data_IF_978148886284
#
_entry.id   IF_978148886284
#
_cell.length_a   1.000
_cell.length_b   1.000
_cell.length_c   1.000
_cell.angle_alpha   90.00
_cell.angle_beta   90.00
_cell.angle_gamma   90.00
#
_symmetry.space_group_name_H-M   'P 1'
#
loop_
_entity.id
_entity.type
_entity.pdbx_description
1 polymer ?
#
# COMPACT_ATOMS: atom_id res chain seq x y z
N UNK A 1 -2.99 -8.14 6.93
CA UNK A 1 -3.76 -9.39 7.32
C UNK A 1 -2.25 -10.52 7.03
N UNK A 2 -2.13 -11.17 8.06
CA UNK A 2 -0.82 -11.83 7.16
C UNK A 2 -1.19 -13.29 6.49
N UNK A 3 -0.17 -12.91 5.71
CA UNK A 3 -0.66 -14.25 4.14
C UNK A 3 0.37 -15.27 4.63
N UNK A 4 0.28 -16.29 4.49
CA UNK A 4 1.16 -17.59 4.50
C UNK A 4 1.29 -18.04 3.22
N UNK A 5 2.76 -18.80 3.13
CA UNK A 5 3.27 -19.29 1.52
C UNK A 5 4.19 -20.26 1.92
N UNK A 6 4.22 -21.44 1.18
CA UNK A 6 5.02 -22.85 1.16
C UNK A 6 6.27 -21.96 0.62
N UNK A 7 7.24 -21.89 1.50
CA UNK A 7 8.86 -21.24 1.28
C UNK A 7 9.34 -22.11 -0.54
N UNK A 8 9.05 -22.90 -0.94
CA UNK A 8 9.42 -23.52 -1.91
C UNK A 8 8.58 -23.32 -3.54
N UNK A 9 7.17 -23.74 -3.12
CA UNK A 9 6.37 -23.25 -3.90
C UNK A 9 5.97 -22.26 -4.21
N UNK A 10 6.02 -21.50 -3.54
CA UNK A 10 5.21 -20.15 -3.27
C UNK A 10 3.76 -20.48 -3.45
N UNK A 11 3.30 -21.47 -3.11
CA UNK A 11 1.68 -20.98 -2.89
C UNK A 11 0.84 -21.03 -1.79
N UNK A 12 0.03 -20.45 -1.73
CA UNK A 12 -0.47 -19.56 -0.40
C UNK A 12 -1.24 -20.07 0.26
N UNK A 13 -1.24 -20.25 1.58
CA UNK A 13 -1.83 -21.66 2.30
C UNK A 13 -2.92 -20.25 2.96
N UNK A 14 -4.17 -21.09 3.69
CA UNK A 14 -5.08 -20.36 3.99
C UNK A 14 -5.58 -21.19 5.69
N UNK A 15 -5.63 -20.79 6.21
CA UNK A 15 -6.73 -21.22 7.55
C UNK A 15 -8.09 -21.34 7.55
N UNK A 16 -8.33 -22.57 8.02
CA UNK A 16 -9.28 -23.07 8.40
C UNK A 16 -9.57 -23.72 6.07
N UNK A 17 -8.72 -23.48 5.36
CA UNK A 17 -8.93 -24.73 4.08
C UNK A 17 -8.09 -25.80 4.38
N UNK A 18 -8.35 -26.98 3.44
CA UNK A 18 -7.71 -28.11 2.68
C UNK A 18 -6.04 -27.39 2.52
N UNK A 19 -5.18 -27.92 3.02
CA UNK A 19 -3.75 -28.34 2.84
C UNK A 19 -2.95 -29.53 2.76
N UNK A 20 -2.30 -28.85 1.56
CA UNK A 20 -1.09 -30.28 0.86
C UNK A 20 0.16 -29.55 0.36
N UNK A 21 1.30 -30.29 1.49
CA UNK A 21 2.64 -29.64 0.96
C UNK A 21 3.53 -30.95 1.02
N UNK A 22 4.45 -31.00 0.03
CA UNK A 22 5.29 -32.29 -0.22
C UNK A 22 6.57 -31.48 0.27
N UNK A 23 7.29 -31.99 0.96
CA UNK A 23 8.84 -31.83 1.07
C UNK A 23 9.83 -32.42 0.69
N UNK A 24 10.58 -32.35 -0.01
CA UNK A 24 11.26 -33.39 -0.97
C UNK A 24 13.09 -32.82 -0.23
N UNK A 25 13.83 -33.33 1.02
CA UNK A 25 14.77 -32.65 1.50
C UNK A 25 15.64 -34.41 1.67
N UNK A 26 17.02 -34.05 0.62
CA UNK A 26 18.08 -35.09 0.76
C UNK A 26 17.29 -36.82 0.17
N UNK A 27 16.44 -36.41 -0.72
CA UNK A 27 16.13 -37.75 -1.18
C UNK A 27 14.80 -38.48 -0.90
N UNK A 28 14.75 -37.78 0.74
CA UNK A 28 13.30 -37.96 1.60
C UNK A 28 11.99 -37.55 0.90
N UNK A 29 10.93 -37.24 0.74
CA UNK A 29 9.65 -36.78 0.14
C UNK A 29 8.79 -37.23 1.45
N UNK A 30 8.57 -36.03 2.51
CA UNK A 30 7.06 -36.37 3.27
C UNK A 30 5.87 -35.42 2.72
N UNK A 31 4.89 -36.07 2.84
CA UNK A 31 3.37 -35.25 2.35
C UNK A 31 2.64 -34.91 3.79
N UNK A 32 2.61 -33.52 4.14
CA UNK A 32 1.61 -33.12 4.98
C UNK A 32 0.42 -32.76 4.49
N UNK A 33 -0.75 -33.58 5.13
CA UNK A 33 -2.35 -33.33 4.66
C UNK A 33 -2.71 -32.63 5.75
N UNK A 34 -3.34 -31.64 5.88
CA UNK A 34 -4.79 -31.53 6.82
C UNK A 34 -5.93 -30.83 6.48
N UNK A 35 -7.09 -30.94 6.73
CA UNK A 35 -8.29 -30.62 6.40
C UNK A 35 -9.29 -30.28 7.61
N UNK A 36 -9.37 -29.27 8.13
CA UNK A 36 -8.86 -28.02 7.56
C UNK A 36 -7.59 -27.67 8.32
N UNK A 37 -6.26 -26.77 7.32
CA UNK A 37 -5.19 -26.34 8.33
C UNK A 37 -5.42 -25.25 9.52
N UNK A 38 -5.08 -25.84 10.38
CA UNK A 38 -5.38 -25.56 11.98
C UNK A 38 -4.81 -24.04 12.38
N UNK A 39 -4.72 -23.43 13.16
CA UNK A 39 -3.84 -22.21 13.56
C UNK A 39 -2.58 -22.60 14.32
N UNK A 40 -1.99 -23.83 15.03
CA UNK A 40 -1.90 -24.63 15.88
C UNK A 40 -0.21 -25.25 14.77
N UNK A 41 -1.13 -26.12 13.37
CA UNK A 41 -0.51 -26.72 12.42
C UNK A 41 0.17 -25.58 11.66
N UNK A 42 -0.44 -24.38 11.61
CA UNK A 42 0.34 -22.87 10.47
C UNK A 42 1.76 -22.71 11.36
N UNK A 43 1.13 -22.42 13.01
CA UNK A 43 2.61 -22.20 13.71
C UNK A 43 3.82 -23.34 13.60
N UNK A 44 3.59 -24.62 14.03
CA UNK A 44 4.02 -25.46 13.66
C UNK A 44 5.22 -25.56 12.30
N UNK A 45 4.37 -25.08 10.92
CA UNK A 45 4.97 -25.20 9.87
C UNK A 45 5.75 -24.18 9.44
N UNK A 46 5.41 -22.83 10.14
CA UNK A 46 6.31 -21.96 10.32
C UNK A 46 7.89 -21.94 10.92
N UNK A 47 7.66 -22.28 12.64
CA UNK A 47 8.37 -22.76 13.10
C UNK A 47 9.42 -23.93 12.72
N UNK A 48 9.13 -24.81 11.36
CA UNK A 48 10.06 -25.75 10.69
C UNK A 48 10.78 -24.79 9.61
N UNK A 49 10.15 -23.42 9.33
CA UNK A 49 10.79 -22.77 7.60
C UNK A 49 10.40 -23.20 6.54
N UNK A 50 8.54 -24.01 6.99
CA UNK A 50 8.36 -25.14 5.54
C UNK A 50 7.30 -23.79 5.02
N UNK A 51 6.60 -22.80 5.74
CA UNK A 51 6.01 -21.96 5.53
C UNK A 51 6.61 -20.54 5.90
N UNK A 52 6.53 -19.44 5.31
CA UNK A 52 6.50 -18.58 5.73
C UNK A 52 5.56 -17.23 5.48
N UNK A 53 5.71 -16.63 6.22
CA UNK A 53 4.53 -15.28 6.85
C UNK A 53 5.26 -14.02 6.05
N UNK A 54 4.67 -13.71 4.37
CA UNK A 54 4.68 -12.61 4.98
C UNK A 54 3.85 -11.82 5.33
N UNK A 55 4.45 -11.00 5.94
CA UNK A 55 4.04 -9.57 6.48
C UNK A 55 3.67 -9.00 5.24
N UNK A 56 2.37 -8.66 5.15
CA UNK A 56 1.90 -7.90 3.81
C UNK A 56 1.91 -6.59 4.12
N UNK A 57 3.24 -6.49 3.54
CA UNK A 57 2.60 -5.12 2.51
C UNK A 57 3.15 -5.74 0.87
N UNK A 58 1.42 -5.77 0.63
CA UNK A 58 2.06 -5.72 -1.18
C UNK A 58 3.36 -5.36 -1.63
N UNK A 59 4.22 -5.83 -1.95
CA UNK A 59 5.22 -5.24 -3.04
C UNK A 59 4.38 -4.53 -3.95
N UNK A 60 3.92 -3.46 -3.97
CA UNK A 60 3.06 -2.57 -4.95
C UNK A 60 4.23 -2.82 -5.85
N UNK A 61 4.05 -3.52 -7.14
CA UNK A 61 4.51 -2.80 -8.18
C UNK A 61 5.19 -1.10 -7.98
N UNK A 62 6.25 -0.88 -8.55
CA UNK A 62 6.81 0.58 -8.80
C UNK A 62 7.47 0.88 -10.12
N UNK A 63 6.86 0.77 -11.00
CA UNK A 63 6.93 0.64 -12.34
C UNK A 63 7.36 2.00 -12.55
N UNK A 64 7.63 3.27 -12.46
CA UNK A 64 8.15 4.29 -12.39
C UNK A 64 9.41 4.58 -11.97
N UNK A 65 9.46 3.87 -10.97
CA UNK A 65 10.93 4.53 -9.66
C UNK A 65 10.71 5.60 -9.09
N UNK A 66 9.63 5.59 -8.66
CA UNK A 66 9.58 6.66 -7.53
C UNK A 66 10.19 6.42 -6.24
N UNK A 67 10.02 7.39 -5.65
CA UNK A 67 10.75 7.55 -4.17
C UNK A 67 9.63 6.72 -3.17
N UNK A 68 9.89 5.62 -2.91
CA UNK A 68 9.27 4.71 -1.66
C UNK A 68 9.31 6.06 -0.50
N UNK A 69 9.98 7.05 -0.12
CA UNK A 69 10.34 7.72 0.95
C UNK A 69 9.21 9.09 1.36
N UNK A 70 8.36 9.13 2.47
CA UNK A 70 7.83 10.19 3.06
C UNK A 70 8.57 11.79 2.67
N UNK A 71 10.07 11.71 3.34
CA UNK A 71 10.34 12.53 3.51
C UNK A 71 11.00 13.32 2.12
N UNK A 72 11.14 12.19 1.34
CA UNK A 72 11.07 12.71 -0.10
C UNK A 72 10.41 13.95 -0.61
N UNK A 73 9.02 13.31 -0.39
CA UNK A 73 7.52 14.44 -0.73
C UNK A 73 7.41 15.42 0.43
N UNK A 74 8.02 15.10 1.40
CA UNK A 74 7.97 16.71 2.15
C UNK A 74 8.93 17.66 1.51
N UNK A 75 10.27 17.19 1.02
CA UNK A 75 11.45 17.55 0.54
C UNK A 75 10.36 18.71 -0.62
N UNK A 76 9.98 17.95 -2.27
CA UNK A 76 9.02 17.74 -2.80
C UNK A 76 8.23 19.38 -2.46
N UNK A 77 7.39 19.18 -1.29
CA UNK A 77 6.36 20.15 -0.88
C UNK A 77 7.06 21.54 -0.73
N UNK A 78 8.22 21.04 0.58
CA UNK A 78 8.91 22.46 1.07
C UNK A 78 9.35 22.90 -0.28
N UNK A 79 10.17 22.92 -1.39
CA UNK A 79 10.67 23.94 -2.55
C UNK A 79 9.42 24.29 -3.24
N UNK A 80 8.51 23.54 -3.00
CA UNK A 80 6.46 24.02 -3.97
C UNK A 80 6.14 25.12 -3.18
N UNK A 81 6.68 25.36 -1.84
CA UNK A 81 6.07 26.18 -1.00
C UNK A 81 7.35 27.53 -0.58
N UNK A 82 8.48 26.71 -1.29
CA UNK A 82 9.97 28.08 -1.33
C UNK A 82 9.61 28.07 0.56
N UNK A 83 9.73 26.89 1.31
CA UNK A 83 10.12 26.81 2.48
C UNK A 83 11.73 25.98 2.50
N UNK A 84 12.84 25.83 3.63
CA UNK A 84 13.23 25.31 3.98
C UNK A 84 12.73 23.59 4.73
N UNK A 85 13.39 22.66 4.21
CA UNK A 85 13.11 21.42 4.60
C UNK A 85 12.52 21.29 6.40
N UNK A 86 13.29 21.36 7.05
CA UNK A 86 13.09 21.57 8.35
C UNK A 86 11.67 22.30 9.23
N UNK A 87 11.49 23.66 8.10
CA UNK A 87 10.04 24.69 8.83
C UNK A 87 8.92 23.45 8.15
N UNK A 88 8.94 22.88 7.07
CA UNK A 88 7.96 22.40 6.30
C UNK A 88 7.62 21.10 7.13
N UNK A 89 8.75 20.49 7.26
CA UNK A 89 8.55 19.13 8.12
C UNK A 89 7.70 19.54 9.34
N UNK A 90 8.25 20.51 10.46
CA UNK A 90 7.48 20.99 11.49
C UNK A 90 6.34 21.48 11.33
N UNK A 91 5.87 22.26 10.01
CA UNK A 91 4.78 22.57 9.97
C UNK A 91 3.65 21.55 10.01
N UNK A 92 4.50 20.49 8.66
CA UNK A 92 3.15 19.34 8.73
C UNK A 92 2.90 18.63 10.03
N UNK A 93 4.29 18.48 10.70
CA UNK A 93 3.66 18.30 12.07
C UNK A 93 2.86 18.87 12.82
N UNK A 94 2.74 20.12 12.96
CA UNK A 94 1.60 20.53 13.90
C UNK A 94 0.68 20.45 13.05
N UNK A 95 0.10 20.42 12.01
CA UNK A 95 -0.93 20.02 11.00
C UNK A 95 -1.19 18.87 11.72
N UNK A 96 -0.90 17.54 12.05
CA UNK A 96 -0.89 16.50 11.99
C UNK A 96 -1.77 16.35 13.60
N UNK A 97 -0.85 17.35 14.21
CA UNK A 97 -1.46 17.09 15.73
C UNK A 97 -2.99 17.46 15.91
N UNK A 98 -3.40 18.57 15.00
CA UNK A 98 -5.20 18.72 14.68
C UNK A 98 -5.60 17.81 13.52
N UNK A 99 -5.12 17.86 12.51
CA UNK A 99 -5.45 16.92 11.27
C UNK A 99 -4.73 16.09 10.94
N UNK A 100 -4.41 15.02 10.95
CA UNK A 100 -3.72 14.19 10.43
C UNK A 100 -3.75 13.60 8.54
N UNK A 101 -5.23 13.61 8.67
CA UNK A 101 -6.26 13.50 7.61
C UNK A 101 -5.92 14.65 6.34
N UNK A 102 -5.30 15.98 6.71
CA UNK A 102 -4.72 17.05 6.00
C UNK A 102 -3.46 16.64 5.46
N UNK A 103 -2.55 16.40 6.23
CA UNK A 103 -0.91 15.91 6.19
C UNK A 103 -1.56 14.89 5.03
N UNK A 104 -1.50 13.49 5.46
CA UNK A 104 -1.92 12.62 4.47
C UNK A 104 -2.68 12.80 2.88
N UNK A 105 -3.53 14.07 2.80
CA UNK A 105 -3.96 14.38 1.71
C UNK A 105 -2.90 14.93 0.51
N UNK A 106 -2.03 16.05 1.24
CA UNK A 106 -0.66 16.74 0.92
C UNK A 106 0.23 15.80 0.25
N UNK A 107 0.33 15.24 1.05
CA UNK A 107 1.50 14.06 0.81
C UNK A 107 0.66 12.50 -0.43
N UNK A 108 -0.64 12.77 -0.82
CA UNK A 108 -0.72 12.00 -1.63
C UNK A 108 -1.57 12.60 -3.12
N UNK A 109 -1.63 13.93 -2.68
CA UNK A 109 -1.34 14.89 -3.97
C UNK A 109 -0.02 15.13 -4.44
N UNK A 110 1.02 15.06 -4.26
CA UNK A 110 1.90 14.94 -4.48
C UNK A 110 2.93 13.93 -5.04
N UNK A 111 2.47 13.01 -4.42
CA UNK A 111 2.37 11.80 -4.72
C UNK A 111 1.92 10.99 -6.44
N UNK A 112 0.86 11.82 -6.27
CA UNK A 112 -0.26 11.60 -7.80
C UNK A 112 0.28 12.36 -8.40
N UNK A 113 0.79 13.78 -8.52
CA UNK A 113 1.54 14.82 -9.23
C UNK A 113 2.64 14.22 -10.04
N UNK A 114 3.88 13.15 -9.55
CA UNK A 114 4.67 12.32 -9.88
C UNK A 114 4.41 11.43 -10.14
N UNK A 115 3.84 10.81 -10.33
CA UNK A 115 3.08 9.73 -10.84
C UNK A 115 2.24 9.78 -12.00
N UNK A 116 1.80 11.15 -12.56
CA UNK A 116 0.81 11.53 -13.39
C UNK A 116 1.65 12.12 -14.47
N UNK A 117 3.22 12.45 -13.98
CA UNK A 117 4.12 12.83 -15.39
C UNK A 117 4.45 11.50 -15.83
N UNK A 118 4.37 10.47 -15.38
CA UNK A 118 4.84 9.77 -16.28
C UNK A 118 4.02 8.51 -17.40
N UNK A 119 2.59 9.46 -17.56
CA UNK A 119 1.58 9.20 -18.23
C UNK A 119 1.75 10.00 -19.74
N UNK A 120 1.43 9.74 -20.74
CA UNK A 120 1.13 10.99 -21.91
C UNK A 120 -0.47 11.30 -21.81
N UNK A 121 -0.81 12.48 -21.36
CA UNK A 121 -1.96 13.39 -21.64
C UNK A 121 -1.99 13.78 -20.00
N UNK A 122 -3.29 14.49 -19.67
CA UNK A 122 -3.56 14.21 -18.83
C UNK A 122 -4.53 13.88 -17.56
N UNK A 123 -4.11 13.22 -16.36
CA UNK A 123 -5.14 12.49 -15.92
C UNK A 123 -7.03 12.55 -16.26
N UNK A 124 -7.15 13.79 -16.35
CA UNK A 124 -8.43 14.18 -17.06
C UNK A 124 -8.88 13.32 -18.26
N UNK A 125 -8.01 13.06 -18.89
CA UNK A 125 -8.11 12.42 -20.09
C UNK A 125 -8.49 10.96 -20.07
N UNK A 126 -8.29 10.37 -18.98
CA UNK A 126 -8.41 8.79 -18.76
C UNK A 126 -10.30 8.86 -18.78
N UNK A 127 -10.32 7.45 -18.72
CA UNK A 127 -11.80 7.11 -18.88
C UNK A 127 -12.25 7.10 -16.96
N UNK A 128 -11.39 6.63 -16.46
CA UNK A 128 -11.62 6.13 -14.98
C UNK A 128 -10.57 6.89 -13.93
N UNK A 129 -10.44 6.73 -13.71
CA UNK A 129 -9.46 7.21 -12.01
C UNK A 129 -9.76 6.75 -10.97
N UNK A 130 -8.67 6.30 -10.05
CA UNK A 130 -8.44 5.50 -8.89
C UNK A 130 -8.54 6.47 -7.61
N UNK A 131 -9.37 6.57 -6.54
CA UNK A 131 -9.23 7.42 -5.82
C UNK A 131 -9.01 6.96 -4.79
N UNK A 132 -7.73 7.71 -4.47
CA UNK A 132 -7.27 7.01 -2.51
C UNK A 132 -8.01 7.95 -1.14
N UNK A 133 -8.86 7.29 -0.76
CA UNK A 133 -9.62 8.06 0.49
C UNK A 133 -8.62 8.49 1.58
N UNK A 134 -8.30 9.41 2.36
CA UNK A 134 -7.50 10.12 3.14
C UNK A 134 -7.98 9.29 4.34
N UNK A 135 -9.12 9.27 4.45
CA UNK A 135 -9.57 8.61 5.74
C UNK A 135 -10.05 7.42 6.43
N UNK A 136 -9.70 6.47 5.41
CA UNK A 136 -9.88 4.55 5.92
C UNK A 136 -8.50 4.46 4.75
N UNK A 137 -7.88 5.07 3.72
CA UNK A 137 -7.20 4.35 2.88
C UNK A 137 -7.47 3.41 2.11
N UNK A 138 -9.47 3.49 1.92
CA UNK A 138 -9.62 2.83 0.81
C UNK A 138 -9.53 3.70 -1.01
N UNK A 139 -9.28 2.54 -1.52
CA UNK A 139 -9.61 2.78 -2.85
C UNK A 139 -10.97 2.60 -4.05
N UNK A 140 -10.72 3.19 -4.76
CA UNK A 140 -12.57 3.82 -5.16
C UNK A 140 -12.28 3.71 -6.96
N UNK A 141 -12.81 3.39 -7.37
CA UNK A 141 -12.59 3.52 -8.89
C UNK A 141 -13.47 4.16 -9.03
N UNK A 142 -13.66 5.71 -9.91
CA UNK A 142 -14.41 6.40 -10.36
C UNK A 142 -14.55 6.62 -11.94
N UNK A 143 -15.46 6.85 -13.06
CA UNK A 143 -15.74 7.73 -14.07
C UNK A 143 -14.49 8.91 -13.91
N UNK A 144 -14.08 9.75 -14.64
CA UNK A 144 -13.53 10.53 -14.85
C UNK A 144 -14.27 11.97 -14.96
N UNK A 145 -15.12 11.63 -15.34
CA UNK A 145 -16.08 13.23 -15.36
C UNK A 145 -16.48 13.44 -13.95
N UNK A 146 -16.73 12.52 -13.33
CA UNK A 146 -17.37 12.04 -11.73
C UNK A 146 -17.09 13.29 -11.18
N UNK A 147 -15.49 13.23 -11.46
CA UNK A 147 -14.53 14.15 -10.73
C UNK A 147 -14.67 15.51 -10.72
N UNK A 148 -15.62 15.90 -11.93
CA UNK A 148 -15.94 17.22 -11.81
C UNK A 148 -17.01 17.79 -11.25
N UNK A 149 -17.93 16.96 -10.95
CA UNK A 149 -19.23 16.64 -10.64
C UNK A 149 -19.58 16.60 -9.35
N UNK A 150 -18.49 15.81 -8.58
CA UNK A 150 -18.50 15.90 -7.06
C UNK A 150 -17.11 16.39 -6.42
N UNK A 151 -17.55 17.51 -5.07
CA UNK A 151 -16.40 17.95 -4.36
C UNK A 151 -15.50 16.72 -4.18
N UNK A 152 -14.45 15.92 -5.20
CA UNK A 152 -13.49 15.12 -4.40
C UNK A 152 -11.97 15.88 -4.47
N UNK A 153 -12.79 17.62 -3.28
CA UNK A 153 -11.44 18.24 -3.55
C UNK A 153 -10.16 17.73 -2.19
N UNK A 154 -10.80 16.59 -1.67
CA UNK A 154 -10.37 16.25 -0.47
C UNK A 154 -9.94 14.73 -0.22
N UNK A 155 -9.25 14.29 -2.26
CA UNK A 155 -8.97 13.13 -2.67
C UNK A 155 -7.92 13.49 -3.35
N UNK A 156 -6.57 12.27 -3.46
CA UNK A 156 -5.52 12.03 -4.24
C UNK A 156 -6.80 11.06 -5.56
N UNK A 157 -6.13 11.57 -6.55
CA UNK A 157 -6.88 10.70 -7.82
C UNK A 157 -5.21 10.12 -8.72
N UNK A 158 -5.40 9.16 -9.13
CA UNK A 158 -4.32 8.19 -9.59
C UNK A 158 -5.05 7.69 -11.16
N UNK A 159 -4.36 7.20 -11.83
CA UNK A 159 -4.72 6.97 -13.32
C UNK A 159 -4.48 5.39 -13.37
N UNK A 160 -4.02 4.64 -12.36
CA UNK A 160 -4.08 3.22 -12.15
C UNK A 160 -4.09 2.68 -10.96
N UNK A 161 -4.75 1.55 -10.11
CA UNK A 161 -5.19 1.13 -9.26
C UNK A 161 -3.44 0.83 -8.36
N UNK A 162 -2.62 0.23 -9.50
CA UNK A 162 -0.86 -0.07 -8.70
C UNK A 162 -0.73 1.69 -8.33
N UNK A 163 -1.06 2.72 -8.92
CA UNK A 163 -0.22 3.86 -8.76
C UNK A 163 -1.19 4.50 -7.21
N UNK A 164 -2.89 4.13 -7.51
CA UNK A 164 -3.27 4.57 -5.87
C UNK A 164 -2.65 3.12 -4.96
N UNK A 165 -2.44 2.05 -5.21
CA UNK A 165 -2.63 1.21 -4.06
C UNK A 165 -0.49 1.47 -3.90
N UNK A 166 0.18 1.78 -4.59
CA UNK A 166 1.81 2.52 -4.57
C UNK A 166 1.61 3.73 -3.60
N UNK A 167 0.84 4.72 -3.72
CA UNK A 167 0.79 5.74 -3.02
C UNK A 167 0.04 5.56 -1.28
N UNK A 168 -0.86 5.02 -1.43
CA UNK A 168 -1.13 4.33 -0.33
C UNK A 168 -0.17 3.51 0.80
N UNK A 169 0.61 2.24 -0.06
CA UNK A 169 1.78 1.93 0.43
C UNK A 169 2.73 2.90 1.40
N UNK A 170 3.51 3.69 0.58
CA UNK A 170 4.17 5.03 0.79
C UNK A 170 3.54 5.43 2.05
N UNK A 171 2.39 6.05 2.10
CA UNK A 171 1.46 7.05 3.09
C UNK A 171 1.33 5.74 4.41
N UNK A 172 1.17 4.61 4.53
CA UNK A 172 0.58 3.75 5.13
C UNK A 172 0.67 4.05 6.60
N UNK A 173 2.44 4.05 7.00
CA UNK A 173 2.78 4.77 8.03
C UNK A 173 1.57 6.23 8.79
N UNK A 174 1.43 6.49 8.28
CA UNK A 174 0.69 8.15 8.39
C UNK A 174 -0.48 7.56 8.48
N UNK A 175 -1.49 6.59 7.48
CA UNK A 175 -2.05 6.43 7.92
C UNK A 175 -2.71 5.28 9.52
N UNK A 176 -2.03 4.52 9.70
CA UNK A 176 -1.62 3.41 10.89
C UNK A 176 -1.78 4.75 12.54
N UNK A 177 -0.37 5.53 11.84
CA UNK A 177 -0.81 6.61 13.11
C UNK A 177 -1.93 7.56 13.29
N UNK A 178 -2.66 8.14 12.23
CA UNK A 178 -3.57 8.79 12.34
C UNK A 178 -4.93 8.02 13.17
N UNK A 179 -5.07 6.48 12.39
CA UNK A 179 -6.19 5.88 13.05
C UNK A 179 -5.85 4.90 13.68
N UNK A 180 -4.74 4.85 14.45
CA UNK A 180 -4.60 3.61 15.69
C UNK A 180 -5.36 4.09 16.43
N UNK A 181 -6.30 3.31 17.13
CA UNK A 181 -7.40 3.31 17.85
C UNK A 181 -6.80 2.87 19.44
#
# INVERSE_FOLDING_TARGET
>A
MNRFFIKDTKEEVFLGKPLKITLSKGGVTQHIEANPCTPELMAYLINLGVVITSSDKPKYANPHGISLSVKYYVAKLARKMNLKFEVCEAMLGNIASYSPIAVILLLAKQISLELDQHYDGHIRDAEHIFVLSTVDGTITEIPAKARVETNYRNFAAFRSLEDANLAYSILSNLYNEAFRK
#
